data_IF_761437705921
#
_entry.id   IF_761437705921
#
_cell.length_a   1.000
_cell.length_b   1.000
_cell.length_c   1.000
_cell.angle_alpha   90.00
_cell.angle_beta   90.00
_cell.angle_gamma   90.00
#
_symmetry.space_group_name_H-M   'P 1'
#
loop_
_entity.id
_entity.type
_entity.pdbx_description
1 polymer ?
#
# COMPACT_ATOMS: atom_id res chain seq x y z
N UNK A 1 5.74 4.88 13.34
CA UNK A 1 5.17 5.55 12.06
C UNK A 1 7.37 5.33 11.17
N UNK A 2 8.64 5.96 11.46
CA UNK A 2 9.67 5.61 11.05
C UNK A 2 9.37 4.34 10.13
N UNK A 3 9.42 2.90 10.54
CA UNK A 3 9.51 2.12 9.79
C UNK A 3 8.76 1.56 9.03
N UNK A 4 7.23 2.16 9.08
CA UNK A 4 6.15 2.54 7.98
C UNK A 4 6.37 2.99 6.81
N UNK A 5 6.98 4.00 7.20
CA UNK A 5 8.00 5.09 6.04
C UNK A 5 8.56 4.21 5.15
N UNK A 6 9.41 3.47 6.13
CA UNK A 6 10.67 2.87 5.28
C UNK A 6 10.24 1.48 4.84
N UNK A 7 9.49 1.19 4.69
CA UNK A 7 8.92 -0.08 4.49
C UNK A 7 7.92 0.60 3.22
N UNK A 8 7.26 2.06 3.55
CA UNK A 8 6.14 2.11 1.96
C UNK A 8 7.48 2.88 1.38
N UNK A 9 8.51 3.75 1.57
CA UNK A 9 9.56 3.54 0.28
C UNK A 9 10.26 2.61 -0.19
N UNK A 10 10.26 1.64 0.36
CA UNK A 10 10.77 0.14 -0.45
C UNK A 10 10.02 -0.15 -1.09
N UNK A 11 8.31 -0.17 -1.46
CA UNK A 11 7.15 -0.63 -2.43
C UNK A 11 7.39 0.40 -3.21
N UNK A 12 7.50 1.96 -2.61
CA UNK A 12 7.36 3.19 -3.77
C UNK A 12 8.42 3.03 -4.80
N UNK A 13 9.36 3.02 -4.08
CA UNK A 13 10.68 2.68 -5.13
C UNK A 13 10.64 1.46 -6.25
N UNK A 14 9.95 0.54 -5.66
CA UNK A 14 10.06 -0.33 -6.68
C UNK A 14 8.84 -0.28 -7.48
N UNK A 15 8.05 0.20 -7.18
CA UNK A 15 6.79 0.50 -7.91
C UNK A 15 7.23 1.74 -8.64
N UNK A 16 8.09 2.69 -8.67
CA UNK A 16 8.26 3.65 -9.50
C UNK A 16 9.08 3.40 -10.94
N UNK A 17 10.43 2.57 -10.45
CA UNK A 17 11.19 2.08 -11.31
C UNK A 17 10.55 1.28 -12.33
N UNK A 18 9.38 0.55 -11.58
CA UNK A 18 8.73 -0.61 -12.88
C UNK A 18 7.72 0.08 -13.87
N UNK A 19 7.12 1.07 -12.70
CA UNK A 19 5.17 1.86 -13.63
C UNK A 19 5.45 3.03 -13.75
N UNK A 20 6.80 3.99 -13.33
CA UNK A 20 6.70 5.36 -13.61
C UNK A 20 6.05 6.32 -13.03
N UNK A 21 5.26 6.71 -13.25
CA UNK A 21 4.63 7.97 -13.08
C UNK A 21 2.76 7.50 -12.87
N UNK A 22 3.04 6.11 -13.15
CA UNK A 22 1.39 5.77 -13.36
C UNK A 22 0.98 5.42 -11.95
N UNK A 23 2.03 5.21 -11.08
CA UNK A 23 2.10 4.93 -9.46
C UNK A 23 1.30 6.17 -8.56
N UNK A 24 0.03 6.27 -8.12
CA UNK A 24 0.11 7.71 -7.96
C UNK A 24 0.14 7.68 -6.57
N UNK A 25 -0.47 6.83 -5.87
CA UNK A 25 0.17 6.88 -4.65
C UNK A 25 -0.26 5.19 -3.60
N UNK A 26 0.84 5.93 -2.56
CA UNK A 26 0.76 4.71 -0.94
C UNK A 26 0.76 4.89 -0.10
N UNK A 27 -0.94 4.46 0.47
CA UNK A 27 -1.33 4.86 1.49
C UNK A 27 -1.67 3.46 2.63
N UNK A 28 -1.17 4.19 4.10
CA UNK A 28 -1.18 3.06 5.25
C UNK A 28 -2.36 3.30 5.26
N UNK A 29 -3.57 1.80 5.36
CA UNK A 29 -4.54 1.79 6.66
C UNK A 29 -4.65 1.04 7.30
N UNK A 30 -5.30 1.14 8.65
CA UNK A 30 -5.45 0.29 9.23
C UNK A 30 -4.90 0.18 11.05
N UNK A 31 -4.58 -0.65 11.42
CA UNK A 31 -4.14 -0.30 12.96
C UNK A 31 -3.53 0.72 13.07
N UNK A 32 -2.32 0.56 11.93
CA UNK A 32 -1.11 1.73 11.73
C UNK A 32 -1.84 2.83 11.23
N UNK A 33 -2.53 3.04 10.83
CA UNK A 33 -2.90 4.70 10.88
C UNK A 33 -3.78 4.78 11.91
N UNK A 34 -4.78 4.24 12.60
CA UNK A 34 -5.49 4.81 13.77
C UNK A 34 -4.75 4.59 15.01
N UNK A 35 -3.84 4.57 14.82
CA UNK A 35 -2.79 4.50 16.05
C UNK A 35 -3.19 3.30 17.34
N UNK A 36 -3.52 2.28 17.19
CA UNK A 36 -3.14 1.46 17.79
C UNK A 36 -3.23 -0.03 17.70
N UNK A 37 -1.95 0.07 16.07
CA UNK A 37 -1.17 -1.05 16.00
C UNK A 37 -0.40 -1.89 17.38
N UNK A 38 -0.03 -2.86 17.29
CA UNK A 38 0.81 -3.58 18.24
C UNK A 38 1.78 -4.07 17.48
N UNK A 39 3.25 -4.47 18.07
CA UNK A 39 4.28 -5.05 17.42
C UNK A 39 3.71 -6.29 16.46
N UNK A 40 2.46 -7.16 16.76
CA UNK A 40 2.47 -8.28 15.60
C UNK A 40 1.25 -7.79 14.79
N UNK A 41 0.88 -6.38 14.57
CA UNK A 41 0.05 -6.14 13.39
C UNK A 41 0.62 -6.14 12.11
N UNK A 42 -0.27 -6.65 11.31
CA UNK A 42 0.29 -6.47 9.51
C UNK A 42 0.16 -4.79 9.53
N UNK A 43 0.89 -4.61 8.52
CA UNK A 43 1.10 -3.40 8.35
C UNK A 43 0.25 -3.65 6.76
N UNK A 44 -1.30 -2.34 6.22
CA UNK A 44 -1.72 -2.51 5.80
C UNK A 44 -1.79 -1.23 4.78
N UNK A 45 -1.16 -1.46 3.27
CA UNK A 45 -1.07 -0.35 2.44
C UNK A 45 -1.94 -0.73 1.60
N UNK A 46 -3.01 0.53 0.70
CA UNK A 46 -3.33 1.06 -0.59
C UNK A 46 -2.63 1.44 -1.40
N UNK A 47 -2.13 1.10 -2.58
CA UNK A 47 -1.44 1.54 -3.60
C UNK A 47 -2.41 2.18 -4.98
N UNK A 48 -2.77 2.90 -5.06
CA UNK A 48 -3.65 3.76 -5.80
C UNK A 48 -2.72 3.69 -7.41
N UNK A 49 -3.20 3.61 -8.69
CA UNK A 49 -2.08 3.15 -10.19
C UNK A 49 -3.20 4.06 -11.13
N UNK A 50 -2.75 4.27 -11.80
CA UNK A 50 -3.64 4.38 -13.07
C UNK A 50 -4.05 3.66 -14.20
N UNK A 51 -5.47 3.41 -14.21
CA UNK A 51 -6.67 3.13 -14.74
C UNK A 51 -6.09 1.99 -16.10
N UNK A 52 -5.05 2.67 -16.65
CA UNK A 52 -3.80 1.86 -17.61
C UNK A 52 -3.48 0.00 -17.33
N UNK A 53 -3.45 0.08 -15.58
CA UNK A 53 -2.59 -0.75 -15.47
C UNK A 53 -3.06 -2.25 -14.83
N UNK A 54 -2.85 -3.11 -15.16
CA UNK A 54 -4.08 -4.55 -14.35
C UNK A 54 -3.08 -4.31 -12.78
N UNK A 55 -4.35 -4.34 -12.00
CA UNK A 55 -4.07 -4.17 -10.38
C UNK A 55 -3.63 -5.72 -10.22
N UNK A 56 -3.57 -6.36 -10.30
CA UNK A 56 -3.40 -7.48 -10.27
C UNK A 56 -1.81 -8.20 -10.33
N UNK A 57 -1.39 -7.73 -11.52
CA UNK A 57 0.18 -7.73 -11.94
C UNK A 57 0.76 -6.60 -11.38
N UNK A 58 0.15 -5.04 -10.73
CA UNK A 58 0.82 -4.71 -10.44
C UNK A 58 1.13 -5.19 -8.73
N UNK A 59 0.65 -6.13 -7.98
CA UNK A 59 0.52 -6.56 -6.91
C UNK A 59 1.36 -7.69 -6.95
N UNK A 60 1.20 -8.35 -7.80
CA UNK A 60 2.02 -9.88 -8.30
C UNK A 60 3.62 -8.93 -8.22
N UNK A 61 3.88 -8.09 -8.52
CA UNK A 61 5.32 -7.34 -8.92
C UNK A 61 5.57 -7.24 -7.88
N UNK A 62 5.44 -6.90 -6.40
CA UNK A 62 5.94 -6.76 -5.25
C UNK A 62 5.66 -8.01 -4.37
N UNK A 63 5.48 -9.13 -4.95
CA UNK A 63 6.10 -10.28 -4.20
C UNK A 63 7.29 -10.71 -3.57
N UNK A 64 8.34 -10.48 -4.52
CA UNK A 64 9.89 -10.57 -4.01
C UNK A 64 10.13 -9.50 -2.76
N UNK A 65 9.53 -7.88 -3.17
CA UNK A 65 9.86 -6.82 -1.77
C UNK A 65 9.16 -7.16 -0.81
N UNK A 66 7.90 -7.76 -0.58
CA UNK A 66 7.62 -8.03 0.24
C UNK A 66 7.56 -9.72 1.37
N UNK A 67 8.31 -10.13 0.59
CA UNK A 67 9.06 -11.46 0.89
C UNK A 67 10.48 -10.90 1.81
N UNK A 68 11.11 -10.31 1.50
CA UNK A 68 12.21 -9.67 1.46
C UNK A 68 11.90 -8.86 2.72
N UNK A 69 10.86 -7.95 3.15
CA UNK A 69 10.50 -7.43 4.47
C UNK A 69 9.86 -7.78 5.54
N UNK A 70 9.27 -9.42 5.27
CA UNK A 70 9.47 -10.45 5.56
C UNK A 70 10.21 -11.09 6.59
N UNK A 71 11.29 -11.44 6.12
CA UNK A 71 12.53 -11.99 6.28
C UNK A 71 13.38 -11.36 7.04
N UNK A 72 13.51 -9.73 6.50
CA UNK A 72 14.33 -8.96 6.89
C UNK A 72 13.88 -8.48 8.27
N UNK A 73 12.93 -7.84 8.19
CA UNK A 73 12.03 -6.87 9.21
C UNK A 73 11.35 -7.44 10.28
N UNK A 74 11.15 -8.65 9.91
CA UNK A 74 9.53 -9.96 10.75
C UNK A 74 8.59 -9.33 10.26
N UNK A 75 8.27 -8.20 9.61
CA UNK A 75 6.91 -7.56 9.47
C UNK A 75 6.00 -8.11 8.18
N UNK A 76 4.81 -8.55 8.42
CA UNK A 76 3.78 -8.96 7.19
C UNK A 76 3.19 -7.94 6.99
N UNK A 77 2.89 -7.61 5.71
CA UNK A 77 2.80 -6.30 5.07
C UNK A 77 1.79 -6.86 3.64
N UNK A 78 0.66 -6.48 3.94
CA UNK A 78 -1.15 -6.79 3.04
C UNK A 78 -0.76 -5.44 1.92
N UNK A 79 -0.84 -5.86 0.88
CA UNK A 79 -1.01 -4.19 -0.31
C UNK A 79 -2.23 -4.67 -0.69
N UNK A 80 -2.94 -3.82 -1.26
CA UNK A 80 -4.06 -3.92 -2.11
C UNK A 80 -4.14 -2.82 -3.00
N UNK A 81 -4.15 -3.08 -3.97
CA UNK A 81 -3.53 -2.36 -5.58
C UNK A 81 -5.08 -1.99 -6.00
N UNK A 82 -5.44 -0.84 -6.14
CA UNK A 82 -6.48 -0.30 -7.13
C UNK A 82 -6.39 0.89 -8.05
N UNK A 83 -7.55 0.37 -9.48
CA UNK A 83 -7.13 2.21 -10.26
C UNK A 83 -7.97 3.41 -9.71
N UNK A 84 -7.20 4.25 -9.78
CA UNK A 84 -7.38 5.62 -9.66
C UNK A 84 -8.89 5.94 -9.28
N UNK A 85 -9.15 5.44 -10.96
CA UNK A 85 -10.72 5.96 -11.09
C UNK A 85 -11.63 5.49 -9.67
N UNK A 86 -11.55 4.09 -9.68
CA UNK A 86 -12.53 3.14 -8.78
C UNK A 86 -12.14 3.43 -7.29
N UNK A 87 -10.73 4.39 -6.80
CA UNK A 87 -10.60 4.79 -5.60
C UNK A 87 -10.50 6.01 -5.40
N UNK A 88 -11.12 7.09 -6.36
CA UNK A 88 -12.10 8.11 -6.27
C UNK A 88 -13.38 7.93 -6.56
N UNK A 89 -13.77 7.69 -7.51
CA UNK A 89 -15.56 7.18 -7.78
C UNK A 89 -16.12 6.11 -6.77
N UNK A 90 -15.28 5.38 -6.43
CA UNK A 90 -16.67 4.20 -5.77
C UNK A 90 -16.48 4.33 -4.29
N UNK A 91 -17.90 3.97 -4.00
CA UNK A 91 -17.98 4.22 -2.37
C UNK A 91 -18.54 3.38 -1.62
N UNK A 92 -17.53 2.24 -1.40
CA UNK A 92 -17.83 1.15 -0.76
C UNK A 92 -17.52 1.73 0.75
N UNK A 93 -17.89 0.73 1.89
CA UNK A 93 -17.66 1.17 3.18
C UNK A 93 -15.88 0.79 3.31
N UNK A 94 -15.32 0.19 2.50
CA UNK A 94 -13.77 0.28 2.73
C UNK A 94 -12.63 1.29 2.20
N UNK A 95 -13.70 1.79 1.32
CA UNK A 95 -12.74 2.51 0.78
C UNK A 95 -13.23 3.80 1.60
N UNK A 96 -14.43 4.05 1.79
CA UNK A 96 -14.78 5.63 2.16
C UNK A 96 -14.05 5.20 3.45
N UNK A 97 -13.85 4.12 3.98
CA UNK A 97 -12.97 3.85 5.72
C UNK A 97 -11.54 4.70 5.16
N UNK A 98 -11.45 4.01 4.29
CA UNK A 98 -9.25 4.24 3.97
C UNK A 98 -8.78 5.91 3.39
N UNK A 99 -10.09 6.25 2.89
CA UNK A 99 -10.38 7.61 2.15
C UNK A 99 -10.54 8.52 3.67
N UNK A 100 -10.92 8.30 5.05
CA UNK A 100 -11.32 8.88 6.10
C UNK A 100 -10.23 8.82 6.95
N UNK A 101 -9.44 7.39 6.85
CA UNK A 101 -8.48 7.15 8.05
C UNK A 101 -6.65 7.14 7.40
N UNK A 102 -7.01 6.73 5.66
CA UNK A 102 -5.54 6.18 5.92
C UNK A 102 -4.52 8.01 5.70
N UNK A 103 -3.25 7.40 5.27
CA UNK A 103 -2.36 8.18 5.72
C UNK A 103 -1.27 8.34 4.20
N UNK A 104 -1.64 9.14 3.48
CA UNK A 104 -0.69 9.02 2.35
C UNK A 104 0.87 9.55 2.63
N UNK A 105 1.75 8.08 2.23
CA UNK A 105 2.93 8.45 2.59
C UNK A 105 3.67 8.95 1.45
#
# INVERSE_FOLDING_TARGET
>A
MDKIREIAGKIWTHLKGRYSSKVEQVIVYGSYARGDATSESDVDFLVVVDDSLDPWEVRRSLDDVLLDILLKDGRLVSVLVVPKSFYKGYNSPFLVQVRKEGIPL
#
